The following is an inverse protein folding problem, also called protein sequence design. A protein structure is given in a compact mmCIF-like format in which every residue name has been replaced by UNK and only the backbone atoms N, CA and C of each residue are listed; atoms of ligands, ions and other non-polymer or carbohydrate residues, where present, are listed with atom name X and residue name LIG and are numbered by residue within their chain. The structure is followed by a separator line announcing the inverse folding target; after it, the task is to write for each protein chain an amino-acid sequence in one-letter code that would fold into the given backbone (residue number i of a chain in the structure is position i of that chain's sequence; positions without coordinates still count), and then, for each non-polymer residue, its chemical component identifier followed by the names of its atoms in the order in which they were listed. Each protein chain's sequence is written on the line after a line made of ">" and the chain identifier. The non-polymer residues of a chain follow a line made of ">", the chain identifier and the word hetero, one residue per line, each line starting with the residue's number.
data_IF_015011829973
#
_entry.id   IF_015011829973
#
_cell.length_a   1.000
_cell.length_b   1.000
_cell.length_c   1.000
_cell.angle_alpha   90.00
_cell.angle_beta   90.00
_cell.angle_gamma   90.00
#
_symmetry.space_group_name_H-M   'P 1'
#
loop_
_entity.id
_entity.type
_entity.pdbx_description
1 polymer ?
#
# COMPACT_ATOMS: atom_id res chain seq x y z
N UNK A 1 23.43 -14.14 40.95
CA UNK A 1 22.65 -13.63 39.73
C UNK A 1 23.11 -14.03 38.17
N UNK A 2 22.35 -15.22 38.10
CA UNK A 2 22.75 -15.97 36.93
C UNK A 2 22.57 -14.91 35.68
N UNK A 3 24.12 -14.35 35.06
CA UNK A 3 23.53 -13.45 33.82
C UNK A 3 22.59 -14.80 32.78
N UNK A 4 22.20 -14.56 32.57
CA UNK A 4 21.46 -15.18 31.27
C UNK A 4 21.76 -14.62 29.75
N UNK A 5 22.05 -16.28 29.60
CA UNK A 5 23.00 -16.52 28.09
C UNK A 5 22.66 -15.84 26.94
N UNK A 6 23.24 -15.88 25.75
CA UNK A 6 22.78 -14.99 24.85
C UNK A 6 21.65 -15.92 24.00
N UNK A 7 21.55 -16.91 24.53
CA UNK A 7 20.13 -17.70 23.51
C UNK A 7 19.24 -17.29 24.66
N UNK A 8 18.67 -17.43 25.56
CA UNK A 8 18.00 -16.96 26.48
C UNK A 8 17.46 -15.53 26.25
N UNK A 9 18.52 -14.55 26.08
CA UNK A 9 18.03 -13.36 26.04
C UNK A 9 17.63 -13.09 24.43
N UNK A 10 17.55 -13.78 23.54
CA UNK A 10 17.49 -13.96 22.01
C UNK A 10 15.78 -14.44 22.49
N UNK A 11 15.65 -15.45 23.27
CA UNK A 11 13.71 -15.80 23.24
C UNK A 11 13.20 -14.91 23.85
N UNK A 12 13.68 -14.63 24.94
CA UNK A 12 13.02 -13.56 25.93
C UNK A 12 12.65 -12.39 24.92
N UNK A 13 13.56 -11.93 24.39
CA UNK A 13 13.26 -10.72 23.50
C UNK A 13 12.14 -10.89 22.34
N UNK A 14 12.35 -12.00 21.42
CA UNK A 14 11.52 -12.70 20.76
C UNK A 14 10.06 -12.35 21.20
N UNK A 15 9.63 -13.06 22.48
CA UNK A 15 8.34 -13.50 23.36
C UNK A 15 7.40 -11.96 23.46
N UNK A 16 8.52 -10.95 24.09
CA UNK A 16 8.09 -9.42 24.30
C UNK A 16 7.96 -8.93 23.20
N UNK A 17 8.73 -9.21 21.89
CA UNK A 17 8.36 -8.32 20.99
C UNK A 17 6.69 -9.32 20.44
N UNK A 18 6.77 -10.06 20.41
CA UNK A 18 5.61 -11.29 20.16
C UNK A 18 4.15 -10.49 20.64
N UNK A 19 4.39 -10.62 22.33
CA UNK A 19 3.17 -9.91 23.14
C UNK A 19 2.83 -8.34 22.37
N UNK A 20 4.16 -7.24 21.93
CA UNK A 20 3.75 -5.95 21.86
C UNK A 20 3.31 -5.93 20.82
N UNK A 21 3.07 -7.41 19.43
CA UNK A 21 2.73 -7.37 18.22
C UNK A 21 1.24 -8.02 18.12
N UNK A 22 1.00 -8.90 19.19
CA UNK A 22 -0.30 -9.36 19.73
C UNK A 22 -1.32 -8.03 20.40
N UNK A 23 -1.11 -6.94 20.87
CA UNK A 23 -1.65 -6.01 21.62
C UNK A 23 -2.32 -5.46 19.44
N UNK A 24 -3.39 -5.51 19.93
CA UNK A 24 -4.03 -4.40 18.98
C UNK A 24 -4.00 -3.59 18.26
N UNK A 25 -3.04 -2.39 18.85
CA UNK A 25 -1.83 -1.92 18.56
C UNK A 25 -1.01 -1.59 17.87
N UNK A 26 -0.25 -3.23 17.55
CA UNK A 26 0.61 -3.26 17.61
C UNK A 26 1.48 -3.49 15.97
N UNK A 27 0.03 -4.23 15.97
CA UNK A 27 -0.02 -4.41 14.10
C UNK A 27 -0.27 -3.53 12.96
N UNK A 28 -1.68 -2.84 13.61
CA UNK A 28 -2.13 -1.88 13.13
C UNK A 28 -0.66 -0.81 13.14
N UNK A 29 0.26 -0.64 14.07
CA UNK A 29 1.37 0.65 13.88
C UNK A 29 2.35 -0.18 12.76
N UNK A 30 2.51 -1.55 12.64
CA UNK A 30 3.06 -2.15 11.73
C UNK A 30 3.06 -1.57 10.30
N UNK A 31 1.40 -1.25 10.32
CA UNK A 31 0.80 -1.45 8.91
C UNK A 31 0.81 0.03 8.30
N UNK A 32 0.47 1.07 9.70
CA UNK A 32 0.91 2.39 9.23
C UNK A 32 2.43 2.89 8.78
N UNK A 33 3.23 2.26 10.00
CA UNK A 33 4.61 2.50 9.19
C UNK A 33 5.31 2.10 8.30
N UNK A 34 4.73 0.65 7.84
CA UNK A 34 5.46 0.31 6.51
C UNK A 34 4.34 0.67 5.01
N UNK A 35 2.99 1.05 5.52
CA UNK A 35 2.34 1.88 4.02
C UNK A 35 3.03 3.29 4.27
N UNK A 36 3.36 3.95 5.21
CA UNK A 36 3.67 5.31 4.70
C UNK A 36 4.95 5.65 4.46
N UNK A 37 6.13 4.33 4.54
CA UNK A 37 7.55 4.46 3.73
C UNK A 37 7.51 3.84 2.77
N UNK A 38 6.23 2.68 2.49
CA UNK A 38 5.80 2.76 0.52
C UNK A 38 5.39 3.54 0.30
N UNK A 39 4.39 4.98 0.45
CA UNK A 39 3.61 5.41 0.02
C UNK A 39 5.00 7.15 -0.46
N UNK A 40 6.03 7.18 0.51
CA UNK A 40 7.06 7.95 0.59
C UNK A 40 7.70 7.53 -1.38
N UNK A 41 8.09 5.94 -1.15
CA UNK A 41 8.82 5.55 -2.08
C UNK A 41 7.97 5.54 -3.79
N UNK A 42 6.81 5.16 -3.40
CA UNK A 42 6.13 4.41 -4.98
C UNK A 42 5.17 5.60 -5.19
N UNK A 43 4.44 6.16 -4.11
CA UNK A 43 3.13 6.94 -4.60
C UNK A 43 3.67 8.78 -4.19
N UNK A 44 4.57 9.08 -3.70
CA UNK A 44 4.39 10.14 -3.77
C UNK A 44 5.02 11.07 -5.02
N UNK A 45 4.34 12.51 -5.32
CA UNK A 45 4.58 12.73 -7.22
C UNK A 45 4.93 14.44 -6.13
N UNK A 46 5.15 15.12 -7.07
CA UNK A 46 5.87 16.61 -7.03
C UNK A 46 4.28 17.29 -6.76
N UNK A 47 3.11 16.84 -6.26
CA UNK A 47 1.89 17.49 -5.97
C UNK A 47 1.15 16.90 -5.00
N UNK A 48 2.13 15.76 -4.44
CA UNK A 48 1.72 15.24 -3.49
C UNK A 48 2.40 14.07 -2.50
N UNK A 49 2.67 14.72 -1.43
CA UNK A 49 3.91 14.62 -0.03
C UNK A 49 3.39 14.61 1.14
N UNK A 50 4.99 13.50 1.78
CA UNK A 50 3.95 13.47 3.09
C UNK A 50 2.34 12.77 3.50
N UNK A 51 2.29 11.96 2.51
CA UNK A 51 0.82 10.76 2.27
C UNK A 51 1.23 9.92 3.87
N UNK A 52 -0.32 10.57 4.58
CA UNK A 52 -0.57 9.55 5.32
C UNK A 52 -1.14 8.47 5.33
N UNK A 53 -1.03 7.51 6.31
CA UNK A 53 -2.21 6.26 5.88
C UNK A 53 -3.13 6.87 6.93
N UNK A 54 -4.57 6.16 6.12
CA UNK A 54 -5.33 6.53 7.01
C UNK A 54 -6.14 4.75 7.36
N UNK A 55 -7.20 4.79 7.85
CA UNK A 55 -7.85 3.51 8.62
C UNK A 55 -9.40 3.58 9.02
N UNK A 56 -10.08 2.67 8.47
CA UNK A 56 -11.43 2.60 8.60
C UNK A 56 -11.40 0.54 8.58
N UNK A 57 -12.16 0.55 10.42
CA UNK A 57 -12.31 -0.55 10.86
C UNK A 57 -10.92 -1.78 10.82
N UNK A 58 -10.94 -2.52 9.47
CA UNK A 58 -10.23 -3.36 9.26
C UNK A 58 -9.10 -2.93 7.98
N UNK A 59 -9.47 -2.03 7.26
CA UNK A 59 -8.77 -1.09 6.10
C UNK A 59 -8.08 -0.60 6.36
N UNK A 60 -6.74 -0.59 6.00
CA UNK A 60 -5.31 0.38 6.22
C UNK A 60 -5.09 0.85 4.78
N UNK A 61 -5.28 2.31 4.34
CA UNK A 61 -4.29 2.80 3.01
C UNK A 61 -3.88 4.12 3.12
N UNK A 62 -3.02 4.39 1.80
CA UNK A 62 -2.79 5.70 1.46
C UNK A 62 -2.91 5.53 -0.01
N UNK A 63 -3.24 7.05 -0.57
CA UNK A 63 -3.97 7.22 -1.65
C UNK A 63 -2.79 8.58 -2.17
N UNK A 64 -2.88 8.78 -3.27
CA UNK A 64 -1.96 9.46 -4.00
C UNK A 64 -2.43 10.14 -5.27
N UNK A 65 -2.50 11.59 -5.88
CA UNK A 65 -3.70 12.10 -6.56
C UNK A 65 -2.56 12.58 -7.60
N UNK A 66 -2.49 11.87 -8.60
CA UNK A 66 -1.83 12.76 -9.84
C UNK A 66 -3.03 13.61 -11.15
N UNK A 67 -3.19 15.22 -10.81
CA UNK A 67 -3.84 15.69 -11.08
C UNK A 67 -4.26 15.59 -12.99
N UNK A 68 -2.85 15.21 -13.43
CA UNK A 68 -2.38 15.59 -14.41
C UNK A 68 -2.38 14.01 -15.51
N UNK A 69 -3.04 12.90 -15.87
CA UNK A 69 -2.95 12.40 -16.80
C UNK A 69 -1.30 12.10 -18.04
N UNK A 70 -1.09 13.63 -18.46
CA UNK A 70 0.37 13.79 -19.14
C UNK A 70 1.42 13.37 -18.22
N UNK A 71 1.31 13.50 -17.08
CA UNK A 71 2.50 13.43 -16.11
C UNK A 71 2.38 11.64 -15.76
N UNK A 72 1.47 11.30 -15.88
CA UNK A 72 1.00 9.93 -15.32
C UNK A 72 1.69 8.44 -16.75
N UNK A 73 1.63 9.54 -17.52
CA UNK A 73 1.91 9.09 -19.09
C UNK A 73 3.46 8.77 -19.22
N UNK A 74 4.51 9.49 -18.07
CA UNK A 74 5.48 9.78 -17.81
C UNK A 74 6.20 8.14 -17.21
N UNK A 75 5.04 7.39 -16.42
CA UNK A 75 4.98 6.57 -15.79
C UNK A 75 6.25 5.75 -16.27
N UNK A 76 6.85 4.69 -15.71
CA UNK A 76 8.04 3.67 -16.34
C UNK A 76 7.37 2.48 -16.60
N UNK A 77 5.74 2.04 -16.56
CA UNK A 77 5.12 0.91 -16.22
C UNK A 77 4.11 0.72 -17.70
N UNK A 78 4.62 0.03 -18.50
CA UNK A 78 4.40 -0.31 -20.20
C UNK A 78 2.74 -0.46 -20.16
N UNK A 79 2.44 -1.35 -19.49
CA UNK A 79 0.84 -1.55 -19.01
C UNK A 79 0.39 -0.98 -18.66
N UNK A 80 0.00 -0.25 -17.41
CA UNK A 80 -0.16 0.92 -17.11
C UNK A 80 -0.44 2.24 -17.89
N UNK A 81 0.98 2.61 -18.91
CA UNK A 81 0.82 3.36 -19.57
C UNK A 81 0.07 3.22 -21.23
N UNK A 82 -0.21 1.81 -21.03
CA UNK A 82 -0.67 1.40 -22.49
C UNK A 82 -2.38 1.75 -22.25
N UNK A 83 -2.64 1.24 -21.09
CA UNK A 83 -4.04 1.47 -20.61
C UNK A 83 -5.08 2.90 -20.29
N UNK A 84 -3.80 3.69 -20.04
CA UNK A 84 -3.92 5.30 -19.58
C UNK A 84 -3.68 6.24 -21.11
N UNK A 85 -3.23 5.62 -22.31
CA UNK A 85 -3.68 6.19 -23.24
C UNK A 85 -4.58 5.51 -24.25
N UNK A 86 -5.19 4.34 -23.71
CA UNK A 86 -6.88 4.19 -24.02
C UNK A 86 -7.68 4.97 -23.47
N UNK A 87 -7.21 5.23 -22.66
CA UNK A 87 -8.52 5.96 -21.59
C UNK A 87 -8.08 7.69 -22.58
N UNK A 88 -6.80 7.90 -22.71
CA UNK A 88 -6.73 9.42 -23.36
C UNK A 88 -7.81 9.30 -24.74
N UNK A 89 -7.77 8.25 -25.41
CA UNK A 89 -8.38 8.25 -26.74
C UNK A 89 -10.03 8.32 -26.37
N UNK A 90 -10.59 7.39 -25.61
CA UNK A 90 -11.90 7.89 -24.95
C UNK A 90 -12.40 9.35 -24.51
N UNK A 91 -11.21 9.66 -23.65
CA UNK A 91 -11.71 11.46 -23.41
C UNK A 91 -10.40 12.36 -24.15
N UNK A 92 -10.91 12.94 -25.48
CA UNK A 92 -10.23 13.90 -25.82
C UNK A 92 -10.92 15.33 -25.78
N UNK A 93 -9.42 15.77 -26.29
CA UNK A 93 -10.05 17.83 -25.67
C UNK A 93 -9.79 17.99 -24.21
N UNK A 94 -10.74 19.02 -24.23
CA UNK A 94 -10.93 19.38 -22.58
C UNK A 94 -11.28 18.46 -21.17
N UNK A 95 -12.03 17.23 -21.63
CA UNK A 95 -11.74 16.13 -20.70
C UNK A 95 -10.87 15.66 -20.47
N UNK A 96 -9.63 15.54 -21.41
CA UNK A 96 -8.54 14.47 -21.18
C UNK A 96 -7.39 16.15 -19.43
N UNK A 97 -7.98 17.02 -19.72
CA UNK A 97 -7.01 17.88 -18.69
C UNK A 97 -7.81 17.99 -17.27
N UNK A 98 -9.27 17.26 -17.41
CA UNK A 98 -9.98 16.75 -16.13
C UNK A 98 -9.72 15.76 -15.41
N UNK A 99 -9.00 14.78 -16.42
CA UNK A 99 -8.92 12.92 -15.96
C UNK A 99 -7.65 13.43 -14.83
N UNK A 100 -8.06 12.80 -13.48
CA UNK A 100 -7.36 12.26 -12.38
C UNK A 100 -7.21 11.09 -12.35
N UNK A 101 -5.42 10.70 -11.67
CA UNK A 101 -4.97 9.22 -11.63
C UNK A 101 -4.94 9.54 -10.43
N UNK A 102 -5.63 7.95 -9.33
CA UNK A 102 -5.35 7.80 -7.98
C UNK A 102 -4.54 6.84 -7.87
N UNK A 103 -3.50 6.76 -7.05
CA UNK A 103 -2.79 5.67 -7.19
C UNK A 103 -3.17 4.94 -5.47
N UNK A 104 -3.48 4.42 -5.37
CA UNK A 104 -4.05 3.74 -3.78
C UNK A 104 -3.33 2.59 -3.42
N UNK A 105 -2.59 2.26 -2.01
CA UNK A 105 -2.49 0.95 -1.58
C UNK A 105 -2.50 0.54 -0.23
N UNK A 106 -2.80 -0.52 -0.11
CA UNK A 106 -3.93 -0.64 0.87
C UNK A 106 -3.13 -2.15 1.65
N UNK A 107 -3.64 -2.01 3.32
CA UNK A 107 -3.72 -3.68 3.74
C UNK A 107 -4.78 -3.83 4.18
N UNK A 108 -5.22 -5.23 4.32
CA UNK A 108 -6.59 -5.27 4.69
C UNK A 108 -6.91 -6.51 5.53
N UNK A 109 -7.16 -6.35 7.07
CA UNK A 109 -7.21 -7.69 7.50
C UNK A 109 -8.60 -8.49 7.12
N UNK A 110 -8.87 -9.72 6.69
CA UNK A 110 -9.86 -10.37 6.22
C UNK A 110 -10.27 -11.31 7.35
N UNK A 111 -9.56 -12.09 8.23
CA UNK A 111 -10.18 -12.12 9.68
C UNK A 111 -9.04 -12.65 10.72
N UNK A 112 -8.49 -12.97 11.46
CA UNK A 112 -7.65 -13.04 12.90
C UNK A 112 -6.06 -13.07 12.04
N UNK A 113 -5.95 -14.01 11.46
CA UNK A 113 -4.02 -14.37 10.71
C UNK A 113 -3.96 -14.33 9.24
N UNK A 114 -5.05 -13.63 8.57
CA UNK A 114 -5.20 -13.38 7.44
C UNK A 114 -4.69 -12.03 6.78
N UNK A 115 -4.18 -11.53 6.10
CA UNK A 115 -4.50 -10.01 5.29
C UNK A 115 -4.26 -10.31 3.76
N UNK A 116 -4.64 -9.40 3.09
CA UNK A 116 -4.57 -8.76 2.13
C UNK A 116 -3.84 -7.17 2.00
N UNK A 117 -2.62 -7.33 1.03
CA UNK A 117 -2.25 -6.20 0.67
C UNK A 117 -2.55 -6.09 -0.69
N UNK A 118 -3.17 -4.50 -1.14
CA UNK A 118 -3.47 -4.13 -2.82
C UNK A 118 -2.80 -2.99 -2.95
N UNK A 119 -2.74 -2.73 -4.83
CA UNK A 119 -2.47 -1.96 -4.91
C UNK A 119 -2.79 -1.79 -6.04
N UNK A 120 -3.40 -0.14 -6.33
CA UNK A 120 -4.60 0.10 -7.32
C UNK A 120 -3.83 1.39 -7.81
N UNK A 121 -4.67 0.90 -9.14
CA UNK A 121 -4.61 2.32 -9.96
C UNK A 121 -5.74 2.97 -10.68
N UNK A 122 -6.35 3.88 -10.44
CA UNK A 122 -7.64 4.05 -10.81
C UNK A 122 -7.82 5.63 -11.46
N UNK A 123 -8.65 5.88 -12.12
CA UNK A 123 -8.91 7.05 -13.18
C UNK A 123 -9.75 7.61 -12.95
N UNK A 124 -10.29 8.98 -12.72
CA UNK A 124 -11.48 9.67 -12.65
C UNK A 124 -11.80 10.70 -12.88
N UNK A 125 -13.17 11.24 -13.25
CA UNK A 125 -13.35 12.51 -13.64
C UNK A 125 -13.70 13.36 -12.35
N UNK A 126 -13.74 15.07 -12.35
CA UNK A 126 -13.35 15.16 -11.10
C UNK A 126 -15.45 14.97 -10.12
N UNK A 127 -16.27 14.90 -11.08
CA UNK A 127 -17.61 14.67 -11.19
C UNK A 127 -18.25 12.94 -11.14
N UNK A 128 -17.15 12.10 -11.24
CA UNK A 128 -17.47 10.37 -11.83
C UNK A 128 -16.66 9.98 -10.26
N UNK A 129 -17.14 8.66 -10.81
CA UNK A 129 -16.73 7.32 -10.23
C UNK A 129 -15.48 6.82 -10.74
N UNK A 130 -14.64 6.34 -9.15
CA UNK A 130 -13.37 5.67 -9.74
C UNK A 130 -13.73 4.85 -10.59
N UNK A 131 -12.85 4.28 -11.48
CA UNK A 131 -13.07 3.22 -12.45
C UNK A 131 -11.22 2.56 -11.98
N UNK A 132 -11.02 1.48 -12.07
CA UNK A 132 -9.75 0.51 -11.62
C UNK A 132 -9.30 0.87 -13.39
N UNK A 133 -8.20 1.19 -13.25
CA UNK A 133 -6.64 0.85 -14.31
C UNK A 133 -6.48 -0.60 -14.30
N UNK A 134 -5.67 -0.65 -13.19
CA UNK A 134 -4.64 -1.40 -12.76
C UNK A 134 -4.65 -1.93 -11.39
N UNK A 135 -4.88 -3.03 -10.92
CA UNK A 135 -4.72 -3.72 -9.78
C UNK A 135 -4.00 -5.14 -9.79
N UNK A 136 -3.48 -5.21 -8.41
CA UNK A 136 -2.25 -6.42 -8.02
C UNK A 136 -2.81 -6.28 -6.49
N UNK A 137 -3.05 -7.42 -6.02
CA UNK A 137 -3.29 -7.81 -4.57
C UNK A 137 -2.79 -9.20 -4.62
N UNK A 138 -2.73 -9.59 -2.97
CA UNK A 138 -1.53 -10.87 -2.84
C UNK A 138 -2.35 -11.09 -0.82
N UNK A 139 -2.56 -12.39 -1.10
CA UNK A 139 -3.41 -12.74 0.61
C UNK A 139 -2.01 -13.44 0.94
N UNK A 140 -2.21 -13.11 2.18
CA UNK A 140 -1.03 -14.14 2.91
C UNK A 140 -1.89 -14.59 4.98
N UNK A 141 -1.70 -15.34 4.93
CA UNK A 141 -2.56 -16.19 6.33
C UNK A 141 -0.66 -16.66 7.12
N UNK A 142 -0.77 -16.31 8.27
CA UNK A 142 0.62 -16.45 9.31
C UNK A 142 -0.42 -17.01 10.52
N UNK A 143 0.57 -17.53 11.34
CA UNK A 143 0.48 -17.97 12.52
C UNK A 143 0.79 -17.25 13.90
N UNK A 144 1.98 -16.93 13.46
CA UNK A 144 2.82 -16.04 14.29
C UNK A 144 3.36 -14.49 13.63
N UNK A 145 2.20 -13.31 14.32
CA UNK A 145 2.31 -11.99 14.50
C UNK A 145 4.06 -11.53 13.58
N UNK A 146 5.34 -12.03 14.37
CA UNK A 146 6.47 -12.37 13.82
C UNK A 146 6.97 -12.45 12.39
N UNK A 147 6.46 -13.54 11.55
CA UNK A 147 5.85 -13.99 10.28
C UNK A 147 5.59 -12.64 9.19
N UNK A 148 4.42 -12.36 10.01
CA UNK A 148 3.76 -11.10 9.11
C UNK A 148 4.69 -9.86 9.62
N UNK A 149 5.21 -9.19 10.85
CA UNK A 149 6.04 -8.43 10.56
C UNK A 149 7.24 -8.14 9.11
N UNK A 150 7.80 -9.41 8.93
CA UNK A 150 8.62 -9.84 8.25
C UNK A 150 8.34 -9.84 6.39
N UNK A 151 7.05 -10.60 6.43
CA UNK A 151 6.60 -10.75 5.25
C UNK A 151 5.44 -9.35 4.32
N UNK A 152 4.93 -8.84 5.44
CA UNK A 152 4.38 -7.53 4.89
C UNK A 152 4.98 -6.67 4.01
N UNK A 153 6.13 -6.10 4.21
CA UNK A 153 7.05 -5.24 3.57
C UNK A 153 7.09 -5.54 1.87
N UNK A 154 7.52 -7.54 2.43
CA UNK A 154 7.85 -8.13 0.97
C UNK A 154 6.22 -8.03 0.11
N UNK A 155 5.34 -7.91 0.62
CA UNK A 155 4.26 -8.26 0.02
C UNK A 155 3.87 -6.68 -0.23
N UNK A 156 3.89 -6.02 0.32
CA UNK A 156 3.64 -4.20 -0.56
C UNK A 156 4.58 -4.05 -1.56
N UNK A 157 5.85 -4.82 -1.20
CA UNK A 157 6.74 -4.21 -2.82
C UNK A 157 6.37 -5.01 -3.68
N UNK A 158 5.67 -6.37 -3.98
CA UNK A 158 5.03 -7.24 -4.43
C UNK A 158 3.60 -6.20 -5.61
N UNK A 159 2.93 -6.08 -4.59
CA UNK A 159 1.95 -5.02 -5.26
C UNK A 159 2.24 -4.10 -5.97
N UNK A 160 3.37 -3.26 -5.45
CA UNK A 160 3.82 -1.65 -5.95
C UNK A 160 4.55 -2.22 -7.35
N UNK A 161 4.95 -3.39 -7.76
CA UNK A 161 5.38 -3.52 -9.34
C UNK A 161 4.15 -2.73 -9.90
N UNK A 162 3.16 -2.40 -9.85
CA UNK A 162 2.17 -2.02 -10.78
C UNK A 162 2.45 -0.16 -11.25
N UNK A 163 3.00 0.60 -10.22
CA UNK A 163 3.83 1.84 -10.47
C UNK A 163 4.30 2.50 -11.34
#
# INVERSE_FOLDING_TARGET
>A
MSELTKEELTEKMHLQNRELLLKTDGLASLYIYNLENFAFRYLETSKNQGIKCQFEGSLFWVESIEPNILEALKWNNPELKSRLKDICKKHPGNQLKEIQISMVLETRNIDENTIECSARVLWQLPSGSKNIVIEKSVEFSFDDPVELRNKHPILLEEVCEIF
#
